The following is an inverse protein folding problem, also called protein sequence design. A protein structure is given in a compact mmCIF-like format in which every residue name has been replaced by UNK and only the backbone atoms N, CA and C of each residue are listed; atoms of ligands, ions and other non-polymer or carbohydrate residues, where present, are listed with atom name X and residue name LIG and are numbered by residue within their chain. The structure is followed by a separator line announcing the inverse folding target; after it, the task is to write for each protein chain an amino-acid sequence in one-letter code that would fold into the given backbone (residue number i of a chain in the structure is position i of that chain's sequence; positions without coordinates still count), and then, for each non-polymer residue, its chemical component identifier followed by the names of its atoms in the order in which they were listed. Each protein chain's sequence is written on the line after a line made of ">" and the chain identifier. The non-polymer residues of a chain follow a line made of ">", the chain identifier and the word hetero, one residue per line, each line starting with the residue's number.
data_IF_549918559883
#
_entry.id   IF_549918559883
#
_cell.length_a   1.000
_cell.length_b   1.000
_cell.length_c   1.000
_cell.angle_alpha   90.00
_cell.angle_beta   90.00
_cell.angle_gamma   90.00
#
_symmetry.space_group_name_H-M   'P 1'
#
loop_
_entity.id
_entity.type
_entity.pdbx_description
1 polymer ?
#
# COMPACT_ATOMS: atom_id res chain seq x y z
N UNK A 1 -9.81 6.94 -14.62
CA UNK A 1 -9.24 6.01 -13.78
C UNK A 1 -8.16 6.48 -13.73
N UNK A 2 -7.24 7.64 -13.11
CA UNK A 2 -6.29 8.07 -12.01
C UNK A 2 -6.01 7.45 -11.38
N UNK A 3 -4.37 7.00 -11.44
CA UNK A 3 -3.55 5.95 -11.32
C UNK A 3 -3.43 6.56 -9.74
N UNK A 4 -3.09 6.32 -8.62
CA UNK A 4 -2.49 6.46 -7.21
C UNK A 4 -0.90 6.83 -8.11
N UNK A 5 -0.59 8.38 -8.20
CA UNK A 5 0.62 8.42 -8.48
C UNK A 5 1.70 8.28 -7.27
N UNK A 6 2.47 7.44 -7.84
CA UNK A 6 3.61 6.58 -6.94
C UNK A 6 4.51 7.39 -7.15
N UNK A 7 5.24 8.36 -7.61
CA UNK A 7 5.98 9.21 -8.44
C UNK A 7 5.87 10.44 -7.53
N UNK A 8 4.77 11.20 -7.53
CA UNK A 8 4.64 12.66 -6.86
C UNK A 8 4.40 11.82 -5.43
N UNK A 9 4.16 10.92 -4.83
CA UNK A 9 4.38 10.20 -3.22
C UNK A 9 5.78 9.94 -2.89
N UNK A 10 6.67 10.26 -4.01
CA UNK A 10 8.00 9.96 -3.37
C UNK A 10 8.66 8.21 -3.36
N UNK A 11 7.83 7.62 -4.67
CA UNK A 11 7.82 6.58 -4.59
C UNK A 11 7.55 5.20 -3.95
N UNK A 12 7.69 3.87 -3.82
CA UNK A 12 7.35 3.12 -3.08
C UNK A 12 8.81 3.00 -2.00
N UNK A 13 8.21 3.48 -0.22
CA UNK A 13 9.62 3.30 0.22
C UNK A 13 9.81 1.92 0.77
N UNK A 14 10.84 0.99 0.18
CA UNK A 14 11.05 -0.26 0.90
C UNK A 14 10.57 -0.56 2.64
N UNK A 15 10.91 0.13 3.80
CA UNK A 15 10.51 -0.32 4.78
C UNK A 15 8.87 -0.36 4.56
N UNK A 16 8.25 0.58 4.22
CA UNK A 16 6.64 0.59 4.41
C UNK A 16 6.02 -0.16 3.47
N UNK A 17 6.76 -0.91 1.72
CA UNK A 17 6.46 -2.24 1.54
C UNK A 17 6.87 -3.34 2.04
N UNK A 18 7.98 -3.58 2.66
CA UNK A 18 8.07 -4.82 3.75
C UNK A 18 6.66 -4.96 5.14
N UNK A 19 6.38 -3.74 5.63
CA UNK A 19 5.39 -3.45 6.25
C UNK A 19 4.19 -3.75 6.09
N UNK A 20 4.02 -3.43 4.63
CA UNK A 20 2.33 -4.00 3.86
C UNK A 20 2.53 -5.66 3.63
N UNK A 21 2.96 -6.25 3.23
CA UNK A 21 3.08 -7.81 3.34
C UNK A 21 3.19 -8.63 4.39
N UNK A 22 3.28 -7.94 5.44
CA UNK A 22 2.65 -8.73 6.37
C UNK A 22 0.88 -8.23 7.51
N UNK A 23 -0.01 -7.47 6.43
CA UNK A 23 -0.44 -6.87 6.54
C UNK A 23 -2.32 -8.21 5.88
N UNK A 24 -3.55 -7.99 6.03
CA UNK A 24 -4.43 -8.66 5.50
C UNK A 24 -5.44 -7.56 5.14
N UNK A 25 -5.79 -7.53 3.36
CA UNK A 25 -6.70 -6.60 3.05
C UNK A 25 -8.27 -7.99 2.19
N UNK A 26 -8.74 -7.88 3.50
CA UNK A 26 -10.23 -8.39 2.92
C UNK A 26 -10.83 -7.23 2.11
N UNK A 27 -11.21 -7.68 0.74
CA UNK A 27 -12.51 -7.17 -0.19
C UNK A 27 -13.74 -6.88 0.23
N UNK A 28 -14.52 -5.52 1.26
CA UNK A 28 -15.69 -5.19 1.07
C UNK A 28 -16.45 -4.63 -0.11
N UNK A 29 -16.29 -4.61 -1.35
CA UNK A 29 -16.21 -4.10 -2.31
C UNK A 29 -15.91 -3.67 -3.16
N UNK A 30 -16.20 -3.00 -4.29
CA UNK A 30 -15.41 -2.73 -5.92
C UNK A 30 -14.20 -1.63 -5.71
N UNK A 31 -13.06 -1.95 -5.49
CA UNK A 31 -11.76 -1.32 -5.00
C UNK A 31 -11.62 -0.63 -3.25
N UNK A 32 -12.71 -1.21 -2.43
CA UNK A 32 -12.68 -1.05 -1.19
C UNK A 32 -12.39 -2.29 -0.49
N UNK A 33 -11.66 -1.63 0.71
CA UNK A 33 -10.94 -2.82 1.44
C UNK A 33 -10.89 -2.47 3.20
N UNK A 34 -11.25 -3.87 3.79
CA UNK A 34 -10.63 -3.56 5.07
C UNK A 34 -9.20 -4.09 5.36
N UNK A 35 -8.37 -3.41 5.96
CA UNK A 35 -7.12 -3.81 6.03
C UNK A 35 -6.97 -3.95 7.53
N UNK A 36 -6.12 -5.62 8.10
CA UNK A 36 -5.70 -5.29 9.37
C UNK A 36 -4.00 -6.09 9.71
N UNK A 37 -3.94 -6.53 10.68
CA UNK A 37 -2.12 -6.19 11.21
C UNK A 37 -1.42 -5.72 11.40
N UNK A 38 -1.96 -4.41 11.04
CA UNK A 38 -1.02 -3.35 12.24
C UNK A 38 -1.98 -3.20 13.61
N UNK A 39 -1.50 -1.71 13.91
CA UNK A 39 -1.63 -1.81 15.66
C UNK A 39 -3.37 -1.22 15.33
N UNK A 40 -4.23 -0.80 14.49
CA UNK A 40 -5.50 -1.08 14.39
C UNK A 40 -5.66 -1.07 13.16
N UNK A 41 -7.08 -1.85 12.91
CA UNK A 41 -8.15 -1.44 11.30
C UNK A 41 -7.92 -0.37 10.70
N UNK A 42 -7.54 -0.64 9.42
CA UNK A 42 -7.96 0.63 8.62
C UNK A 42 -8.89 0.07 7.59
N UNK A 43 -9.87 1.54 6.94
CA UNK A 43 -10.38 1.28 6.01
C UNK A 43 -9.61 1.83 4.54
N UNK A 44 -9.93 1.28 3.15
CA UNK A 44 -8.83 1.72 1.98
C UNK A 44 -10.30 2.20 1.03
N UNK A 45 -10.13 2.84 0.41
CA UNK A 45 -10.56 3.21 -1.35
C UNK A 45 -10.06 3.62 -2.25
N UNK A 46 -9.43 2.74 -3.19
CA UNK A 46 -8.44 3.23 -4.04
C UNK A 46 -9.12 3.78 -5.38
N UNK A 47 -10.05 3.93 -4.78
CA UNK A 47 -11.30 4.80 -6.30
C UNK A 47 -11.66 6.06 -6.33
N UNK A 48 -12.26 5.97 -4.98
CA UNK A 48 -12.78 7.76 -4.35
C UNK A 48 -10.95 8.41 -4.48
N UNK A 49 -11.77 9.96 -5.12
CA UNK A 49 -10.89 11.36 -5.04
C UNK A 49 -11.60 12.12 -3.89
N UNK A 50 -13.13 11.81 -3.71
CA UNK A 50 -13.64 12.99 -2.53
C UNK A 50 -13.24 12.44 -0.97
N UNK A 51 -13.08 11.11 -0.81
CA UNK A 51 -12.24 11.06 0.18
C UNK A 51 -10.93 11.08 0.47
N UNK A 52 -9.92 10.67 1.32
CA UNK A 52 -8.87 10.06 1.42
C UNK A 52 -8.64 8.66 1.31
N UNK A 53 -7.69 8.10 1.02
CA UNK A 53 -7.75 6.98 0.22
C UNK A 53 -7.65 5.55 1.64
N UNK A 54 -7.10 6.30 2.20
CA UNK A 54 -7.27 5.38 3.34
C UNK A 54 -7.08 6.45 4.81
N UNK A 55 -7.66 5.77 6.17
CA UNK A 55 -8.31 6.84 7.45
C UNK A 55 -6.79 6.50 8.18
N UNK A 56 -5.54 6.18 7.84
CA UNK A 56 -4.44 5.87 8.73
C UNK A 56 -4.17 7.32 8.73
N UNK A 57 -3.27 7.73 10.35
CA UNK A 57 -2.94 8.81 10.26
C UNK A 57 -1.90 8.73 9.10
N UNK A 58 -0.82 8.26 9.12
CA UNK A 58 0.19 8.27 7.60
C UNK A 58 -0.25 8.49 6.52
N UNK A 59 -1.35 8.32 6.04
CA UNK A 59 -2.43 8.60 4.56
C UNK A 59 -2.66 10.60 4.88
N UNK A 60 -3.63 10.68 5.89
CA UNK A 60 -3.86 11.59 6.39
C UNK A 60 -3.05 12.87 6.79
N UNK A 61 -2.20 12.86 7.00
CA UNK A 61 -1.03 13.54 7.36
C UNK A 61 0.35 14.34 6.43
N UNK A 62 0.61 13.06 5.92
CA UNK A 62 1.80 12.89 5.13
C UNK A 62 1.32 12.63 3.38
N UNK A 63 0.56 12.79 3.00
CA UNK A 63 -0.23 12.98 1.42
C UNK A 63 0.63 11.63 1.21
N UNK A 64 0.76 10.81 1.82
CA UNK A 64 2.03 9.11 1.21
C UNK A 64 0.98 7.88 0.79
N UNK A 65 1.41 7.28 -0.28
CA UNK A 65 1.18 6.24 -0.13
C UNK A 65 1.64 4.78 1.00
N UNK A 66 0.02 4.82 2.07
CA UNK A 66 0.67 4.49 3.40
C UNK A 66 0.75 2.68 3.20
N UNK A 67 1.52 2.10 4.12
CA UNK A 67 1.44 0.43 3.84
C UNK A 67 0.27 -0.57 3.61
N UNK A 68 -1.12 0.50 4.00
CA UNK A 68 -2.68 -0.15 4.24
C UNK A 68 -2.59 -0.13 2.13
N UNK A 69 -2.73 1.03 2.00
CA UNK A 69 -3.22 0.90 0.51
C UNK A 69 -2.35 0.49 -0.68
N UNK A 70 -0.90 0.42 -0.29
CA UNK A 70 -0.13 -0.43 -0.70
C UNK A 70 -0.81 -2.46 -0.20
N UNK A 71 -1.19 -2.78 0.30
CA UNK A 71 -1.62 -4.35 0.80
C UNK A 71 -3.00 -4.18 0.17
N UNK A 72 -3.90 -3.34 -0.20
CA UNK A 72 -5.05 -3.08 -0.75
C UNK A 72 -4.60 -3.01 -2.47
N UNK A 73 -3.51 -2.26 -2.63
CA UNK A 73 -3.40 -2.59 -4.69
C UNK A 73 -2.52 -4.35 -4.58
N UNK A 74 -1.83 -4.57 -3.60
CA UNK A 74 -1.13 -6.00 -3.76
C UNK A 74 -2.54 -7.18 -3.44
N UNK A 75 -3.68 -7.17 -3.39
CA UNK A 75 -4.50 -7.67 -3.28
C UNK A 75 -5.56 -7.06 -4.53
N UNK A 76 -5.54 -6.26 -5.07
CA UNK A 76 -6.38 -6.07 -6.59
C UNK A 76 -5.12 -6.72 -7.81
N UNK A 77 -3.56 -7.33 -6.94
CA UNK A 77 -2.49 -7.61 -8.26
C UNK A 77 -2.14 -6.26 -8.99
N UNK A 78 -2.05 -5.07 -8.64
CA UNK A 78 -1.71 -3.92 -9.21
C UNK A 78 0.31 -4.05 -9.95
N UNK A 79 0.46 -4.20 -10.98
CA UNK A 79 1.68 -4.79 -11.50
C UNK A 79 3.00 -3.74 -10.87
N UNK A 80 2.60 -2.44 -10.56
CA UNK A 80 3.51 -1.72 -10.01
C UNK A 80 4.21 -2.22 -8.32
N UNK A 81 3.21 -2.60 -7.93
CA UNK A 81 3.24 -2.80 -6.07
C UNK A 81 3.94 -4.75 -6.47
N UNK A 82 3.29 -5.43 -7.48
CA UNK A 82 4.38 -6.59 -7.42
C UNK A 82 5.31 -6.67 -8.10
N UNK A 83 5.96 -5.62 -9.11
CA UNK A 83 7.11 -5.19 -9.07
C UNK A 83 8.26 -4.78 -8.27
N UNK A 84 7.52 -3.80 -7.32
CA UNK A 84 8.65 -3.07 -6.52
C UNK A 84 8.54 -4.54 -4.92
N UNK A 85 7.93 -5.47 -5.11
CA UNK A 85 8.06 -6.59 -4.01
C UNK A 85 8.98 -7.42 -4.61
N UNK A 86 9.30 -7.80 -5.92
CA UNK A 86 10.08 -8.34 -6.64
C UNK A 86 11.47 -7.68 -6.47
N UNK A 87 11.29 -6.23 -6.35
CA UNK A 87 12.62 -5.53 -6.15
C UNK A 87 13.08 -5.73 -4.19
N UNK A 88 12.37 -5.84 -3.50
CA UNK A 88 12.70 -6.17 -2.51
C UNK A 88 13.07 -7.59 -2.26
N UNK A 89 12.48 -8.92 -2.99
CA UNK A 89 13.12 -9.96 -2.39
C UNK A 89 14.54 -9.84 -2.95
N UNK A 90 14.82 -8.89 -4.43
CA UNK A 90 16.44 -9.47 -4.31
C UNK A 90 16.93 -8.43 -3.89
N UNK A 91 16.51 -7.81 -2.84
CA UNK A 91 17.64 -6.99 -2.02
C UNK A 91 17.88 -7.98 -0.78
N UNK A 92 16.88 -8.33 -0.39
CA UNK A 92 16.63 -9.70 0.86
C UNK A 92 17.64 -10.73 0.30
N UNK A 93 17.38 -11.05 -0.54
CA UNK A 93 18.14 -11.96 -1.24
C UNK A 93 19.63 -11.75 -1.37
N UNK A 94 20.27 -10.28 -1.25
CA UNK A 94 21.80 -10.32 -1.98
C UNK A 94 22.62 -10.00 -0.59
N UNK A 95 23.57 -10.36 -0.82
CA UNK A 95 24.83 -10.10 -0.01
C UNK A 95 24.46 -9.05 1.06
N UNK A 96 24.06 -9.92 2.59
CA UNK A 96 24.06 -8.65 3.48
C UNK A 96 25.17 -7.48 3.79
N UNK A 97 25.20 -6.82 3.43
CA UNK A 97 26.46 -5.87 3.67
C UNK A 97 26.44 -5.38 5.31
#
# INVERSE_FOLDING_TARGET
>A
MEMIDFEGAGGVETGRLERCLGLTAVRVGLGRYRVTGGDEPHWVDLRSQLVPRCDCGDHLWRERVCKHILAALLREGDPRVIREVGGLVRQLRGPRR
#
